data_IF_462227584525
#
_entry.id   IF_462227584525
#
_cell.length_a   1.000
_cell.length_b   1.000
_cell.length_c   1.000
_cell.angle_alpha   90.00
_cell.angle_beta   90.00
_cell.angle_gamma   90.00
#
_symmetry.space_group_name_H-M   'P 1'
#
loop_
_entity.id
_entity.type
_entity.pdbx_description
1 polymer ?
#
# COMPACT_ATOMS: atom_id res chain seq x y z
N UNK A 1 -49.26 12.43 29.67
CA UNK A 1 -49.96 12.66 28.32
C UNK A 1 -49.19 12.21 27.04
N UNK A 2 -50.08 11.31 25.92
CA UNK A 2 -49.59 11.32 24.55
C UNK A 2 -49.16 12.07 23.67
N UNK A 3 -48.65 12.53 22.59
CA UNK A 3 -48.78 11.13 21.23
C UNK A 3 -47.32 10.69 20.98
N UNK A 4 -47.39 9.22 20.11
CA UNK A 4 -47.74 8.48 19.47
C UNK A 4 -47.56 8.73 17.86
N UNK A 5 -46.42 8.28 17.46
CA UNK A 5 -46.11 7.55 15.83
C UNK A 5 -46.53 8.40 14.68
N UNK A 6 -45.29 8.06 14.05
CA UNK A 6 -45.26 7.32 12.63
C UNK A 6 -44.40 7.29 12.23
N UNK A 7 -43.74 6.59 11.52
CA UNK A 7 -43.09 5.62 10.86
C UNK A 7 -42.94 6.03 9.22
N UNK A 8 -42.16 6.40 8.59
CA UNK A 8 -42.26 6.30 7.04
C UNK A 8 -41.52 5.27 6.83
N UNK A 9 -42.71 4.67 5.64
CA UNK A 9 -42.57 3.39 5.01
C UNK A 9 -42.23 4.50 3.80
N UNK A 10 -40.77 4.18 3.12
CA UNK A 10 -39.95 4.44 2.26
C UNK A 10 -40.16 3.97 0.90
N UNK A 11 -41.20 3.34 0.25
CA UNK A 11 -41.88 2.77 -0.83
C UNK A 11 -40.95 3.43 -1.74
N UNK A 12 -39.46 2.44 -2.15
CA UNK A 12 -38.82 2.84 -3.36
C UNK A 12 -39.61 2.56 -4.81
N UNK A 13 -39.87 3.67 -5.49
CA UNK A 13 -40.78 3.86 -6.90
C UNK A 13 -40.20 2.90 -7.81
N UNK A 14 -38.88 2.05 -7.59
CA UNK A 14 -39.18 1.08 -8.94
C UNK A 14 -40.49 -0.08 -8.96
N UNK A 15 -41.45 -0.04 -7.84
CA UNK A 15 -42.50 -0.96 -8.22
C UNK A 15 -43.65 -0.37 -8.94
N UNK A 16 -43.70 1.12 -9.02
CA UNK A 16 -44.55 1.69 -9.99
C UNK A 16 -44.60 2.07 -11.38
N UNK A 17 -43.13 1.98 -11.94
CA UNK A 17 -42.97 1.72 -12.97
C UNK A 17 -43.47 0.18 -14.17
N UNK A 18 -43.40 -0.08 -13.34
CA UNK A 18 -43.40 -2.18 -13.79
C UNK A 18 -45.29 -2.26 -13.81
N UNK A 19 -45.95 -1.29 -12.79
CA UNK A 19 -47.66 -1.76 -13.00
C UNK A 19 -48.43 -0.72 -13.61
N UNK A 20 -47.80 0.44 -14.11
CA UNK A 20 -48.06 1.00 -15.36
C UNK A 20 -47.83 0.69 -16.82
N UNK A 21 -47.24 -0.22 -17.07
CA UNK A 21 -47.15 -1.03 -18.79
C UNK A 21 -48.06 -2.27 -18.76
N UNK A 22 -49.07 -2.08 -17.64
CA UNK A 22 -49.57 -3.62 -17.88
C UNK A 22 -51.59 -3.09 -18.50
N UNK A 23 -51.37 -2.21 -19.66
CA UNK A 23 -52.67 -2.10 -19.65
C UNK A 23 -52.45 -2.09 -21.27
N UNK A 24 -51.80 -2.04 -22.23
CA UNK A 24 -52.28 -2.40 -23.81
C UNK A 24 -52.22 -3.74 -24.16
N UNK A 25 -53.22 -4.08 -24.34
CA UNK A 25 -53.40 -5.24 -25.33
C UNK A 25 -52.00 -5.49 -26.80
N UNK A 26 -51.45 -6.45 -26.71
CA UNK A 26 -50.48 -6.60 -27.08
C UNK A 26 -50.19 -7.99 -27.46
N UNK A 27 -51.28 -8.86 -27.95
CA UNK A 27 -50.74 -10.13 -28.11
C UNK A 27 -49.06 -10.50 -29.21
N UNK A 28 -48.25 -11.06 -28.68
CA UNK A 28 -47.38 -11.33 -28.68
C UNK A 28 -46.45 -12.37 -27.69
N UNK A 29 -46.70 -13.45 -27.90
CA UNK A 29 -46.69 -14.59 -27.20
C UNK A 29 -44.91 -14.69 -26.77
N UNK A 30 -43.89 -14.15 -27.90
CA UNK A 30 -42.30 -14.13 -27.80
C UNK A 30 -42.46 -12.80 -26.77
N UNK A 31 -42.69 -11.88 -27.10
CA UNK A 31 -42.53 -10.83 -25.55
C UNK A 31 -43.17 -11.40 -24.44
N UNK A 32 -44.01 -11.98 -24.40
CA UNK A 32 -44.34 -12.67 -22.60
C UNK A 32 -43.17 -13.64 -22.64
N UNK A 33 -42.69 -14.55 -23.38
CA UNK A 33 -42.12 -15.50 -23.53
C UNK A 33 -40.51 -14.76 -22.76
N UNK A 34 -40.34 -13.59 -23.51
CA UNK A 34 -38.81 -13.01 -23.10
C UNK A 34 -39.08 -12.04 -21.53
N UNK A 35 -40.38 -11.49 -21.56
CA UNK A 35 -40.28 -10.85 -20.68
C UNK A 35 -40.46 -12.34 -19.41
N UNK A 36 -41.12 -13.24 -19.64
CA UNK A 36 -40.53 -14.63 -18.14
C UNK A 36 -39.38 -14.89 -18.15
N UNK A 37 -38.80 -14.83 -19.26
CA UNK A 37 -36.86 -15.37 -19.44
C UNK A 37 -36.70 -14.12 -18.44
N UNK A 38 -36.96 -12.66 -19.13
CA UNK A 38 -35.88 -11.59 -18.45
C UNK A 38 -36.11 -11.85 -16.67
N UNK A 39 -37.78 -12.00 -16.34
CA UNK A 39 -37.97 -12.14 -15.10
C UNK A 39 -37.42 -13.26 -14.13
N UNK A 40 -37.21 -14.36 -15.13
CA UNK A 40 -36.86 -15.69 -14.37
C UNK A 40 -35.16 -15.52 -14.29
N UNK A 41 -34.48 -14.41 -14.89
CA UNK A 41 -33.48 -14.02 -15.18
C UNK A 41 -33.43 -13.15 -13.71
N UNK A 42 -33.95 -12.04 -13.52
CA UNK A 42 -34.32 -11.49 -12.93
C UNK A 42 -34.31 -11.48 -11.09
N UNK A 43 -35.18 -12.94 -11.21
CA UNK A 43 -35.35 -13.52 -10.29
C UNK A 43 -34.32 -14.41 -9.55
N UNK A 44 -33.30 -14.77 -10.27
CA UNK A 44 -32.45 -15.82 -10.31
C UNK A 44 -31.09 -14.84 -9.65
N UNK A 45 -31.01 -13.98 -10.51
CA UNK A 45 -30.35 -12.99 -9.80
C UNK A 45 -30.38 -12.15 -8.53
N UNK A 46 -31.57 -11.90 -8.32
CA UNK A 46 -32.25 -11.95 -6.97
C UNK A 46 -31.94 -12.96 -6.07
N UNK A 47 -32.13 -14.51 -6.74
CA UNK A 47 -32.10 -15.29 -5.38
C UNK A 47 -30.33 -15.62 -5.16
N UNK A 48 -29.64 -15.08 -6.24
CA UNK A 48 -28.17 -14.94 -6.40
C UNK A 48 -27.32 -13.46 -5.33
N UNK A 49 -28.88 -12.65 -5.08
CA UNK A 49 -28.59 -11.56 -4.06
C UNK A 49 -28.70 -11.61 -2.54
N UNK A 50 -30.08 -12.80 -2.36
CA UNK A 50 -30.76 -13.32 -1.49
C UNK A 50 -30.21 -14.13 -0.89
N UNK A 51 -29.27 -15.12 -1.57
CA UNK A 51 -27.58 -15.86 -0.92
C UNK A 51 -26.35 -14.69 -0.51
N UNK A 52 -27.09 -13.90 0.20
CA UNK A 52 -26.82 -12.85 0.87
C UNK A 52 -25.21 -14.18 1.57
N UNK A 53 -24.00 -13.01 1.09
CA UNK A 53 -22.72 -13.47 1.68
C UNK A 53 -22.48 -15.18 2.58
N UNK A 54 -22.54 -15.84 1.83
CA UNK A 54 -22.17 -17.23 2.51
C UNK A 54 -20.77 -16.72 4.06
N UNK A 55 -21.13 -16.09 4.38
CA UNK A 55 -20.11 -16.10 5.51
C UNK A 55 -19.26 -17.14 6.10
N UNK A 56 -17.98 -17.24 6.20
CA UNK A 56 -17.51 -18.21 7.28
C UNK A 56 -17.78 -18.54 8.16
N UNK A 57 -17.77 -19.55 8.72
CA UNK A 57 -18.19 -19.78 10.20
C UNK A 57 -16.97 -20.11 11.28
N UNK A 58 -17.17 -19.79 12.62
CA UNK A 58 -16.34 -19.13 13.34
C UNK A 58 -15.51 -20.95 13.49
N UNK A 59 -15.81 -22.33 13.69
CA UNK A 59 -15.19 -23.19 13.14
C UNK A 59 -14.31 -23.24 12.07
N UNK A 60 -14.67 -22.62 10.71
CA UNK A 60 -14.37 -22.67 9.66
C UNK A 60 -12.48 -21.61 9.31
N UNK A 61 -13.07 -20.72 10.29
CA UNK A 61 -11.83 -19.76 10.37
C UNK A 61 -10.90 -20.11 11.01
N UNK A 62 -11.29 -20.51 12.07
CA UNK A 62 -10.39 -21.46 13.55
C UNK A 62 -9.65 -22.45 12.95
N UNK A 63 -10.31 -23.65 12.15
CA UNK A 63 -9.60 -24.41 11.59
C UNK A 63 -8.38 -23.47 10.32
N UNK A 64 -9.14 -23.08 9.86
CA UNK A 64 -7.57 -22.16 8.66
C UNK A 64 -6.73 -21.59 9.45
N UNK A 65 -6.90 -20.51 10.31
CA UNK A 65 -5.93 -20.02 11.09
C UNK A 65 -4.99 -21.38 11.76
N UNK A 66 -5.60 -21.83 12.62
CA UNK A 66 -4.52 -23.29 13.13
C UNK A 66 -3.86 -23.93 11.66
N UNK A 67 -4.48 -23.97 10.61
CA UNK A 67 -3.41 -24.44 9.84
C UNK A 67 -2.44 -24.32 9.19
N UNK A 68 -2.96 -22.46 8.91
CA UNK A 68 -2.50 -20.99 8.70
C UNK A 68 -0.46 -21.35 9.78
N UNK A 69 -1.17 -21.46 10.79
CA UNK A 69 0.08 -21.45 11.79
C UNK A 69 0.98 -23.09 11.43
N UNK A 70 0.64 -24.02 11.12
CA UNK A 70 1.42 -25.18 10.95
C UNK A 70 2.30 -24.96 9.52
N UNK A 71 1.44 -24.25 8.11
CA UNK A 71 1.87 -23.98 7.37
C UNK A 71 3.08 -23.14 7.32
N UNK A 72 3.10 -22.10 8.04
CA UNK A 72 3.76 -20.84 8.62
C UNK A 72 5.35 -21.72 9.41
N UNK A 73 4.85 -22.34 9.98
CA UNK A 73 5.91 -23.06 11.20
C UNK A 73 7.00 -24.14 9.86
N UNK A 74 6.00 -24.66 8.82
CA UNK A 74 6.97 -25.30 7.85
C UNK A 74 7.69 -24.93 7.44
N UNK A 75 7.30 -23.34 6.49
CA UNK A 75 8.64 -22.35 6.28
C UNK A 75 9.36 -21.59 7.35
N UNK A 76 9.86 -22.29 8.64
CA UNK A 76 10.66 -21.02 9.15
C UNK A 76 9.92 -19.77 10.20
N UNK A 77 8.64 -19.59 9.25
CA UNK A 77 8.32 -17.98 9.58
C UNK A 77 8.53 -17.67 11.37
N UNK A 78 7.28 -18.82 11.80
CA UNK A 78 7.32 -19.04 13.30
C UNK A 78 8.90 -19.06 14.36
N UNK A 79 9.71 -19.62 13.76
CA UNK A 79 11.10 -19.61 13.94
C UNK A 79 11.78 -18.23 14.44
N UNK A 80 11.30 -17.41 12.74
CA UNK A 80 11.89 -16.17 13.04
C UNK A 80 11.18 -15.23 14.07
N UNK A 81 9.80 -15.08 13.69
CA UNK A 81 9.09 -13.87 14.67
C UNK A 81 8.41 -14.43 15.72
N UNK A 82 8.76 -15.74 16.53
CA UNK A 82 7.96 -16.27 17.41
C UNK A 82 6.57 -16.54 17.41
N UNK A 83 5.67 -17.60 17.64
CA UNK A 83 4.43 -17.86 17.86
C UNK A 83 3.59 -16.85 18.18
N UNK A 84 3.77 -15.73 19.27
CA UNK A 84 2.79 -14.56 19.57
C UNK A 84 2.69 -13.83 18.24
N UNK A 85 3.43 -13.38 17.79
CA UNK A 85 3.92 -12.74 16.54
C UNK A 85 3.04 -13.30 15.76
N UNK A 86 3.34 -14.45 14.98
CA UNK A 86 2.47 -15.41 14.11
C UNK A 86 0.88 -15.58 14.14
N UNK A 87 0.79 -15.42 15.69
CA UNK A 87 -0.51 -15.38 15.89
C UNK A 87 -1.53 -14.14 15.98
N UNK A 88 -0.90 -13.34 15.78
CA UNK A 88 -0.72 -11.78 15.98
C UNK A 88 -1.48 -10.85 14.54
N UNK A 89 -0.04 -11.74 13.55
CA UNK A 89 0.13 -11.71 11.99
C UNK A 89 -1.73 -12.30 11.12
N UNK A 90 -1.94 -13.26 11.81
CA UNK A 90 -2.97 -14.53 10.89
C UNK A 90 -3.97 -13.32 11.49
N UNK A 91 -4.62 -12.37 12.76
CA UNK A 91 -5.44 -12.42 13.32
C UNK A 91 -5.96 -10.95 12.98
N UNK A 92 -4.90 -10.08 12.47
CA UNK A 92 -4.70 -8.55 11.41
C UNK A 92 -4.86 -8.58 10.41
N UNK A 93 -4.47 -9.52 9.54
CA UNK A 93 -4.72 -9.61 8.51
C UNK A 93 -6.14 -10.05 7.95
N UNK A 94 -6.41 -9.23 6.43
CA UNK A 94 -7.94 -9.46 6.19
C UNK A 94 -8.15 -10.97 5.63
N UNK A 95 -8.79 -11.99 6.14
CA UNK A 95 -9.33 -13.07 5.20
C UNK A 95 -10.55 -12.47 4.43
N UNK A 96 -10.13 -13.29 3.17
CA UNK A 96 -11.03 -13.07 2.48
C UNK A 96 -12.08 -14.46 1.63
N UNK A 97 -13.19 -14.60 1.65
CA UNK A 97 -13.81 -15.17 1.46
C UNK A 97 -14.46 -15.97 0.17
N UNK A 98 -14.45 -16.44 -0.66
CA UNK A 98 -15.35 -16.52 -1.64
C UNK A 98 -16.34 -17.80 -1.47
N UNK A 99 -17.27 -17.88 -1.93
CA UNK A 99 -18.10 -19.38 -2.33
C UNK A 99 -18.08 -19.43 -3.77
N UNK A 100 -17.89 -20.56 -3.29
CA UNK A 100 -18.07 -21.58 -5.05
C UNK A 100 -18.86 -22.86 -4.80
N UNK A 101 -19.80 -22.41 -6.01
CA UNK A 101 -20.77 -23.90 -6.00
C UNK A 101 -20.84 -24.48 -7.28
N UNK A 102 -20.39 -26.03 -6.89
CA UNK A 102 -19.85 -27.03 -7.76
C UNK A 102 -21.28 -27.68 -7.98
N UNK A 103 -21.33 -28.95 -9.21
CA UNK A 103 -22.09 -29.77 -9.16
C UNK A 103 -21.78 -30.86 -8.07
N UNK A 104 -20.53 -30.61 -7.40
CA UNK A 104 -20.67 -31.53 -6.19
C UNK A 104 -20.58 -31.24 -4.70
N UNK A 105 -21.60 -29.94 -4.66
CA UNK A 105 -21.83 -29.74 -3.54
C UNK A 105 -21.51 -27.75 -2.95
N UNK A 106 -21.46 -27.12 -2.13
CA UNK A 106 -20.74 -25.98 -1.69
C UNK A 106 -19.98 -26.08 -1.10
N UNK A 107 -19.17 -25.12 -1.43
CA UNK A 107 -17.41 -25.18 -1.12
C UNK A 107 -17.89 -23.16 -0.58
N UNK A 108 -16.28 -23.28 0.41
CA UNK A 108 -16.18 -21.90 0.88
C UNK A 108 -14.59 -22.10 0.82
N UNK A 109 -14.13 -21.11 -0.01
CA UNK A 109 -12.56 -20.58 -0.23
C UNK A 109 -11.94 -19.69 0.80
N UNK A 110 -11.21 -20.07 1.70
CA UNK A 110 -10.51 -19.03 2.66
C UNK A 110 -9.09 -18.45 1.76
N UNK A 111 -8.55 -17.52 1.98
CA UNK A 111 -7.67 -16.72 1.19
C UNK A 111 -7.21 -16.00 2.40
N UNK A 112 -6.31 -15.79 2.87
CA UNK A 112 -5.45 -14.47 3.45
C UNK A 112 -3.27 -14.34 3.27
N UNK A 113 -3.51 -13.43 2.68
CA UNK A 113 -1.70 -12.45 2.57
C UNK A 113 -0.94 -12.52 3.80
N UNK A 114 -0.52 -12.81 4.10
CA UNK A 114 0.54 -12.71 5.56
C UNK A 114 1.61 -12.08 5.04
N UNK A 115 2.23 -10.58 5.87
CA UNK A 115 3.57 -10.23 5.16
C UNK A 115 4.37 -10.16 6.89
N UNK A 116 5.41 -10.81 7.15
CA UNK A 116 6.53 -11.00 7.83
C UNK A 116 7.32 -10.22 7.71
N UNK A 117 8.05 -9.90 6.69
CA UNK A 117 8.42 -8.52 6.30
C UNK A 117 8.64 -8.14 5.10
N UNK A 118 8.99 -6.90 4.91
CA UNK A 118 8.74 -5.98 3.56
C UNK A 118 9.21 -7.16 2.57
N UNK A 119 8.38 -7.24 1.46
CA UNK A 119 8.34 -7.81 0.17
C UNK A 119 8.68 -9.28 0.01
N UNK A 120 8.38 -10.04 1.64
CA UNK A 120 7.63 -11.13 1.78
C UNK A 120 6.66 -11.94 2.18
N UNK A 121 5.64 -12.41 1.14
CA UNK A 121 3.98 -12.73 1.07
C UNK A 121 4.15 -13.81 1.62
N UNK A 122 3.06 -14.52 2.06
CA UNK A 122 2.81 -15.79 2.40
C UNK A 122 1.26 -16.17 2.33
N UNK A 123 1.23 -16.26 0.64
CA UNK A 123 -0.27 -16.79 0.44
C UNK A 123 -0.68 -18.00 0.72
N UNK A 124 -1.94 -17.89 2.11
CA UNK A 124 -1.91 -18.92 2.53
C UNK A 124 -4.04 -19.30 1.66
N UNK A 125 -4.19 -20.48 1.52
CA UNK A 125 -5.93 -21.09 0.56
C UNK A 125 -6.19 -22.40 1.13
N UNK A 126 -6.81 -22.05 1.45
CA UNK A 126 -8.17 -23.32 1.48
C UNK A 126 -9.37 -23.53 1.53
N UNK A 127 -9.84 -24.60 1.54
CA UNK A 127 -11.06 -25.39 1.23
C UNK A 127 -11.99 -26.07 1.96
N UNK A 128 -13.33 -25.36 2.39
CA UNK A 128 -14.06 -26.43 2.99
C UNK A 128 -15.37 -26.64 2.36
N UNK A 129 -15.92 -28.09 2.42
CA UNK A 129 -17.03 -28.30 1.58
C UNK A 129 -18.10 -28.47 3.03
N UNK A 130 -19.15 -27.65 2.41
CA UNK A 130 -20.59 -27.99 3.43
C UNK A 130 -21.28 -28.70 2.74
N UNK A 131 -22.10 -29.44 3.75
CA UNK A 131 -23.22 -30.42 3.65
C UNK A 131 -24.42 -29.44 3.13
N UNK A 132 -24.85 -30.17 1.59
CA UNK A 132 -26.23 -29.12 1.73
C UNK A 132 -27.25 -30.08 1.98
N UNK A 133 -27.60 -31.35 3.00
CA UNK A 133 -28.67 -31.55 4.22
C UNK A 133 -27.98 -31.21 5.72
N UNK A 134 -27.17 -31.07 5.51
CA UNK A 134 -26.44 -30.80 6.94
C UNK A 134 -25.58 -29.23 7.23
N UNK A 135 -26.20 -28.28 6.78
CA UNK A 135 -25.51 -26.81 6.17
C UNK A 135 -24.84 -26.30 7.78
N UNK A 136 -24.94 -26.92 8.84
CA UNK A 136 -24.28 -26.94 10.22
C UNK A 136 -22.67 -27.84 9.54
N UNK A 137 -22.66 -28.59 9.43
CA UNK A 137 -21.23 -29.73 8.96
C UNK A 137 -20.83 -28.96 7.58
N UNK A 138 -19.04 -28.39 8.22
CA UNK A 138 -18.34 -28.46 7.44
C UNK A 138 -16.97 -29.11 7.38
N UNK A 139 -16.25 -29.55 6.24
CA UNK A 139 -15.28 -30.38 6.22
C UNK A 139 -13.82 -29.65 5.34
N UNK A 140 -13.10 -29.40 5.98
CA UNK A 140 -11.80 -29.22 4.89
C UNK A 140 -11.54 -29.77 4.16
N UNK A 141 -11.40 -29.71 3.26
CA UNK A 141 -10.49 -30.55 1.90
C UNK A 141 -8.78 -29.95 2.41
N UNK A 142 -8.16 -31.56 2.90
CA UNK A 142 -6.64 -31.52 3.04
C UNK A 142 -6.01 -31.29 1.87
N UNK A 143 -6.08 -31.54 1.22
CA UNK A 143 -5.45 -31.37 -0.24
C UNK A 143 -5.35 -29.69 -0.94
N UNK A 144 -6.39 -29.00 -0.60
CA UNK A 144 -6.68 -27.84 -0.77
C UNK A 144 -5.61 -26.76 0.15
N UNK A 145 -5.22 -27.09 1.01
CA UNK A 145 -4.55 -26.23 1.75
C UNK A 145 -3.24 -25.89 1.68
N UNK A 146 -2.35 -24.99 0.83
CA UNK A 146 -1.32 -24.45 0.54
C UNK A 146 -1.30 -23.15 0.93
N UNK A 147 0.25 -22.93 1.06
CA UNK A 147 1.13 -21.95 1.73
C UNK A 147 1.80 -22.02 0.01
N UNK A 148 1.97 -20.53 -0.27
CA UNK A 148 2.34 -20.39 -1.55
C UNK A 148 3.52 -19.18 -0.75
N UNK A 149 4.92 -19.09 -0.88
CA UNK A 149 5.24 -18.13 -0.99
C UNK A 149 5.99 -17.14 -1.98
N UNK A 150 5.87 -15.72 -1.47
CA UNK A 150 6.29 -14.50 -2.98
C UNK A 150 7.39 -13.88 -2.02
N UNK A 151 8.21 -13.77 -2.84
CA UNK A 151 9.53 -12.66 -2.27
C UNK A 151 10.07 -11.94 -3.33
N UNK A 152 9.84 -10.07 -3.16
CA UNK A 152 10.33 -9.43 -4.18
C UNK A 152 10.88 -8.45 -3.39
N UNK A 153 12.13 -7.84 -4.26
CA UNK A 153 12.94 -6.98 -3.17
C UNK A 153 13.43 -5.91 -4.11
N UNK A 154 13.34 -4.69 -4.29
CA UNK A 154 13.88 -4.01 -5.12
C UNK A 154 14.55 -3.23 -4.67
N UNK A 155 15.47 -3.79 -3.32
CA UNK A 155 16.91 -3.02 -2.99
C UNK A 155 16.59 -1.53 -2.55
N UNK A 156 15.16 -0.93 -2.59
CA UNK A 156 15.02 0.50 -1.73
C UNK A 156 14.23 0.03 -0.51
N UNK A 157 14.11 1.03 0.33
CA UNK A 157 13.76 0.72 2.00
C UNK A 157 12.43 0.73 1.67
N UNK A 158 11.50 0.05 2.02
CA UNK A 158 9.62 -0.13 2.85
C UNK A 158 9.79 1.03 4.26
N UNK A 159 8.66 1.67 3.68
CA UNK A 159 8.61 2.39 5.43
C UNK A 159 9.23 1.94 6.54
N UNK A 160 8.84 0.40 6.75
CA UNK A 160 8.58 -0.45 7.84
C UNK A 160 10.60 -0.60 8.21
N UNK A 161 11.13 -0.53 6.87
CA UNK A 161 12.70 -0.37 7.11
C UNK A 161 13.61 0.62 7.47
N UNK A 162 12.78 1.44 7.43
CA UNK A 162 13.52 3.01 7.52
C UNK A 162 12.81 3.90 8.52
N UNK A 163 11.97 4.59 9.07
CA UNK A 163 11.93 5.35 10.52
C UNK A 163 10.68 5.62 9.97
N UNK A 164 9.79 4.70 9.20
CA UNK A 164 8.35 4.25 9.37
C UNK A 164 7.87 5.42 8.32
N UNK A 165 8.52 6.11 7.82
CA UNK A 165 8.02 6.91 6.58
C UNK A 165 9.23 6.85 5.12
N UNK A 166 9.07 6.21 4.10
CA UNK A 166 9.84 5.98 2.93
C UNK A 166 8.90 6.42 1.89
N UNK A 167 9.38 6.97 0.76
CA UNK A 167 9.10 7.38 -0.50
C UNK A 167 8.82 5.81 -1.00
N UNK A 168 7.99 5.89 -2.43
CA UNK A 168 8.11 4.79 -3.67
C UNK A 168 9.24 4.62 -4.34
N UNK A 169 9.38 3.22 -4.70
CA UNK A 169 10.67 3.06 -5.14
C UNK A 169 10.67 3.59 -6.98
N UNK A 170 9.11 3.63 -7.60
CA UNK A 170 8.70 4.05 -8.85
C UNK A 170 9.15 5.62 -9.18
N UNK A 171 9.48 6.59 -7.76
CA UNK A 171 9.99 7.68 -7.92
C UNK A 171 11.63 7.97 -8.50
N UNK A 172 12.08 6.65 -7.95
CA UNK A 172 13.82 7.04 -8.32
C UNK A 172 14.24 6.83 -9.80
N UNK A 173 14.86 7.23 -9.99
CA UNK A 173 15.41 7.95 -10.97
C UNK A 173 15.86 6.88 -12.02
N UNK A 174 15.55 6.69 -13.23
CA UNK A 174 16.24 5.68 -14.25
C UNK A 174 16.44 6.51 -15.55
N UNK A 175 17.49 6.95 -15.73
CA UNK A 175 17.90 7.78 -17.07
C UNK A 175 18.24 6.94 -17.87
N UNK A 176 18.16 6.80 -19.40
CA UNK A 176 18.43 5.80 -20.20
C UNK A 176 19.72 6.40 -20.34
N UNK A 177 20.57 7.32 -20.37
CA UNK A 177 22.35 7.59 -20.51
C UNK A 177 22.71 7.91 -19.64
N UNK A 178 22.47 6.46 -18.53
CA UNK A 178 22.73 6.06 -16.95
C UNK A 178 24.60 6.49 -16.92
N UNK A 179 25.21 6.53 -17.82
CA UNK A 179 26.82 6.43 -18.51
C UNK A 179 27.14 8.04 -18.24
N UNK A 180 26.11 8.90 -18.14
CA UNK A 180 26.19 10.06 -18.19
C UNK A 180 25.97 10.69 -16.20
N UNK A 181 25.96 9.72 -15.04
CA UNK A 181 25.88 10.20 -14.38
C UNK A 181 26.43 8.71 -13.47
N UNK A 182 27.36 8.93 -13.04
CA UNK A 182 28.87 8.00 -12.61
C UNK A 182 28.08 7.69 -10.71
N UNK A 183 27.83 8.86 -10.69
CA UNK A 183 27.21 8.60 -9.02
C UNK A 183 25.87 7.95 -8.81
N UNK A 184 24.94 8.18 -9.43
CA UNK A 184 23.67 7.63 -9.58
C UNK A 184 23.26 6.17 -10.19
N UNK A 185 24.87 5.65 -11.02
CA UNK A 185 24.93 4.92 -11.88
C UNK A 185 25.59 3.26 -10.67
N UNK A 186 26.60 4.06 -9.12
CA UNK A 186 27.11 3.51 -8.31
C UNK A 186 25.96 3.15 -7.34
N UNK A 187 25.01 4.19 -7.29
CA UNK A 187 23.79 3.80 -5.97
C UNK A 187 22.58 2.48 -6.29
N UNK A 188 22.62 2.94 -8.10
CA UNK A 188 21.65 1.80 -8.49
C UNK A 188 22.28 0.80 -8.98
N UNK A 189 23.85 0.39 -8.53
CA UNK A 189 24.65 -1.07 -8.41
C UNK A 189 24.18 -1.36 -7.60
N UNK A 190 24.44 -0.84 -6.61
CA UNK A 190 24.68 -0.82 -4.76
C UNK A 190 23.22 -1.46 -4.34
N UNK A 191 21.52 -0.56 -5.38
CA UNK A 191 20.56 -0.80 -5.08
C UNK A 191 20.10 -2.64 -5.54
N UNK A 192 20.47 -2.42 -6.84
CA UNK A 192 20.51 -4.29 -7.33
C UNK A 192 21.20 -4.81 -6.43
N UNK A 193 22.20 -5.18 -5.82
CA UNK A 193 23.03 -5.80 -5.26
C UNK A 193 22.42 -6.31 -3.47
N UNK A 194 21.80 -4.80 -3.14
CA UNK A 194 21.00 -5.33 -1.99
C UNK A 194 19.82 -5.84 -2.07
N UNK A 195 18.86 -5.76 -3.09
CA UNK A 195 17.78 -6.58 -3.78
C UNK A 195 17.84 -8.33 -3.95
N UNK A 196 19.15 -8.09 -4.75
CA UNK A 196 19.56 -9.93 -4.58
C UNK A 196 19.76 -10.49 -3.34
N UNK A 197 20.88 -10.26 -2.55
CA UNK A 197 21.05 -10.84 -1.30
C UNK A 197 20.08 -10.58 -0.39
N UNK A 198 18.85 -9.43 -0.60
CA UNK A 198 17.71 -9.76 0.58
C UNK A 198 16.84 -11.09 -0.07
N UNK A 199 16.60 -11.34 -1.18
CA UNK A 199 16.29 -12.44 -1.88
C UNK A 199 16.39 -13.43 -1.09
N UNK A 200 17.46 -14.06 -0.60
CA UNK A 200 18.29 -14.78 0.68
C UNK A 200 18.06 -14.78 1.82
N UNK A 201 16.98 -16.03 2.26
CA UNK A 201 17.30 -15.93 3.58
C UNK A 201 18.31 -16.24 4.57
N UNK A 202 19.00 -16.96 3.54
CA UNK A 202 20.50 -17.31 4.01
C UNK A 202 21.24 -15.97 4.19
N UNK A 203 21.28 -15.25 3.78
CA UNK A 203 22.56 -14.10 3.20
C UNK A 203 22.36 -13.00 4.70
N UNK A 204 23.29 -12.48 5.25
CA UNK A 204 23.40 -12.18 6.45
C UNK A 204 22.69 -10.65 6.50
N UNK A 205 22.97 -9.95 5.00
CA UNK A 205 21.86 -8.99 5.08
C UNK A 205 20.77 -9.13 5.28
N UNK A 206 19.78 -10.12 4.80
CA UNK A 206 18.43 -10.85 5.22
C UNK A 206 18.17 -10.73 6.41
N UNK A 207 19.05 -11.37 7.07
CA UNK A 207 19.01 -11.37 8.88
C UNK A 207 18.96 -10.25 9.83
N UNK A 208 19.85 -9.50 9.04
CA UNK A 208 20.43 -7.98 9.92
C UNK A 208 19.13 -6.82 9.86
N UNK A 209 18.57 -7.07 8.07
CA UNK A 209 17.44 -6.68 7.84
C UNK A 209 16.20 -6.66 9.18
N UNK A 210 15.82 -8.03 9.12
CA UNK A 210 15.17 -8.29 10.53
C UNK A 210 15.04 -7.81 11.67
N UNK A 211 16.97 -8.30 12.09
CA UNK A 211 16.92 -7.46 13.16
C UNK A 211 16.60 -6.38 13.43
N UNK A 212 17.26 -5.44 12.67
CA UNK A 212 17.01 -3.98 12.60
C UNK A 212 15.17 -3.40 12.93
N UNK A 213 14.48 -4.32 11.91
CA UNK A 213 13.02 -4.33 11.46
C UNK A 213 12.58 -4.21 13.15
N UNK A 214 12.72 -5.84 13.94
CA UNK A 214 12.83 -5.85 15.37
C UNK A 214 13.03 -4.97 16.20
N UNK A 215 14.26 -3.88 16.41
CA UNK A 215 14.65 -3.20 17.18
C UNK A 215 13.92 -1.94 16.76
N UNK A 216 13.42 -1.51 15.74
CA UNK A 216 12.13 -0.43 15.55
C UNK A 216 11.10 -0.21 16.03
N UNK A 217 10.30 -2.05 15.91
CA UNK A 217 9.02 -2.02 16.42
C UNK A 217 9.58 -1.72 18.23
N UNK A 218 10.40 -2.24 18.75
CA UNK A 218 10.98 -2.49 20.49
C UNK A 218 11.03 -0.77 20.56
N UNK A 219 11.67 -0.09 19.92
CA UNK A 219 12.09 1.69 19.88
C UNK A 219 10.30 2.48 19.99
N UNK A 220 9.92 1.89 19.10
CA UNK A 220 8.42 2.58 18.40
C UNK A 220 7.27 2.34 19.90
N UNK A 221 7.58 1.22 20.64
CA UNK A 221 6.80 0.94 21.43
C UNK A 221 7.24 1.32 22.82
N UNK A 222 8.24 1.56 23.00
CA UNK A 222 9.62 2.21 24.23
C UNK A 222 9.02 3.68 24.46
N UNK A 223 9.78 4.34 22.84
CA UNK A 223 9.68 5.54 23.46
C UNK A 223 8.68 6.51 22.17
N UNK A 224 7.98 7.47 23.29
CA UNK A 224 7.09 8.05 22.33
C UNK A 224 7.39 9.34 22.14
N UNK A 225 8.86 9.86 22.37
CA UNK A 225 9.54 11.18 21.73
C UNK A 225 9.81 10.36 20.47
N UNK A 226 10.18 9.77 19.97
CA UNK A 226 10.11 8.92 18.58
C UNK A 226 8.77 9.67 18.02
N UNK A 227 8.01 8.88 18.17
CA UNK A 227 6.74 8.83 17.28
C UNK A 227 6.55 11.06 17.30
N UNK A 228 6.81 11.20 18.54
CA UNK A 228 6.48 13.37 18.73
C UNK A 228 7.51 13.44 17.41
N UNK A 229 8.79 13.55 17.36
CA UNK A 229 9.70 13.70 16.27
C UNK A 229 9.16 13.52 15.13
N UNK A 230 9.03 12.10 14.02
CA UNK A 230 8.35 11.44 13.14
C UNK A 230 7.10 12.57 12.93
N UNK A 231 6.12 13.00 13.87
CA UNK A 231 5.14 13.73 13.59
C UNK A 231 5.62 15.29 13.23
N UNK A 232 6.47 15.89 13.65
CA UNK A 232 7.26 17.09 13.12
C UNK A 232 7.93 17.06 12.02
N UNK A 233 8.75 15.54 11.59
CA UNK A 233 9.34 15.59 10.14
C UNK A 233 8.15 15.91 9.57
N UNK A 234 6.91 14.46 9.61
CA UNK A 234 5.82 14.63 8.77
C UNK A 234 5.09 15.76 8.55
N UNK A 235 5.13 16.83 9.23
CA UNK A 235 4.47 18.34 9.24
C UNK A 235 5.58 19.09 8.44
N UNK A 236 7.14 18.84 8.54
CA UNK A 236 7.95 19.95 7.79
C UNK A 236 7.85 18.99 6.24
N UNK A 237 7.51 17.57 5.88
CA UNK A 237 7.47 16.89 4.74
C UNK A 237 6.07 17.64 3.78
N UNK A 238 5.15 17.75 4.95
CA UNK A 238 4.02 18.39 4.36
C UNK A 238 3.83 20.41 4.31
N UNK A 239 4.82 20.71 4.73
CA UNK A 239 5.33 21.96 4.83
C UNK A 239 4.52 22.77 5.67
N UNK A 240 3.85 21.94 6.70
CA UNK A 240 2.95 22.72 7.77
C UNK A 240 3.61 22.72 9.03
N UNK A 241 3.08 23.76 9.81
CA UNK A 241 3.43 24.03 11.13
C UNK A 241 2.17 22.80 12.20
N UNK A 242 0.84 23.32 11.73
CA UNK A 242 -0.32 22.51 12.41
C UNK A 242 -1.55 21.80 11.10
N UNK A 243 -1.60 20.47 11.44
CA UNK A 243 -2.53 19.95 10.00
C UNK A 243 -3.16 19.01 11.40
N UNK A 244 -4.56 19.45 11.42
CA UNK A 244 -5.91 18.74 12.31
C UNK A 244 -5.71 16.90 11.92
N UNK A 245 -5.22 16.88 10.53
CA UNK A 245 -5.26 15.40 10.15
C UNK A 245 -3.95 14.69 10.22
N UNK A 246 -2.89 15.71 10.66
CA UNK A 246 -2.05 14.80 10.91
C UNK A 246 -2.45 14.44 12.74
N UNK A 247 -2.52 15.72 13.42
CA UNK A 247 -2.58 15.92 14.68
C UNK A 247 -3.61 14.28 14.87
N UNK A 248 -4.56 14.51 14.52
CA UNK A 248 -5.91 13.49 15.12
C UNK A 248 -5.54 11.70 14.62
N UNK A 249 -4.26 11.77 13.19
CA UNK A 249 -3.87 10.56 13.31
C UNK A 249 -2.52 10.21 13.97
N UNK A 250 -1.77 10.97 14.59
CA UNK A 250 -0.65 10.67 15.16
C UNK A 250 -1.51 10.48 16.76
N UNK A 251 -2.47 11.17 17.32
CA UNK A 251 -3.65 10.71 18.83
C UNK A 251 -4.40 9.51 18.51
N UNK A 252 -4.35 8.95 17.40
CA UNK A 252 -5.30 7.37 17.29
C UNK A 252 -4.12 6.56 17.17
N UNK A 253 -2.70 6.81 16.42
CA UNK A 253 -1.70 5.77 16.90
C UNK A 253 -0.78 5.49 18.37
N UNK A 254 -1.20 6.76 19.07
CA UNK A 254 -0.82 6.57 20.39
C UNK A 254 -1.79 5.52 21.10
N UNK A 255 -2.98 4.96 20.65
CA UNK A 255 -3.71 4.01 21.32
C UNK A 255 -3.57 3.20 20.92
N UNK A 256 -2.58 2.53 19.58
CA UNK A 256 -2.52 1.58 19.01
C UNK A 256 -1.56 0.15 19.53
N UNK A 257 -1.46 -0.93 19.57
CA UNK A 257 -0.71 -1.48 20.18
C UNK A 257 0.52 -1.74 18.86
N UNK A 258 0.31 -1.33 17.81
CA UNK A 258 1.14 -1.62 16.72
C UNK A 258 0.98 -0.39 16.14
N UNK A 259 1.58 0.73 16.74
CA UNK A 259 1.45 1.98 15.71
C UNK A 259 2.52 2.37 15.07
N UNK A 260 3.69 1.96 15.10
CA UNK A 260 4.81 1.76 14.04
C UNK A 260 4.77 0.95 13.17
N UNK A 261 3.50 -0.23 13.07
CA UNK A 261 3.15 -0.82 11.76
C UNK A 261 1.98 -0.09 11.08
N UNK A 262 1.08 0.55 12.26
CA UNK A 262 0.07 1.34 11.31
C UNK A 262 0.23 2.41 10.71
N UNK A 263 1.37 3.11 10.98
CA UNK A 263 1.97 4.07 10.31
C UNK A 263 2.53 3.80 9.24
N UNK A 264 3.44 3.18 9.24
CA UNK A 264 4.72 2.61 8.23
C UNK A 264 3.72 2.06 6.90
N UNK A 265 2.34 1.06 7.51
CA UNK A 265 1.65 0.48 6.16
C UNK A 265 0.50 1.65 5.97
N UNK A 266 0.30 3.05 6.47
CA UNK A 266 -0.61 4.08 5.93
C UNK A 266 0.27 4.66 4.96
N UNK A 267 1.82 4.69 5.57
CA UNK A 267 2.88 5.58 4.39
C UNK A 267 2.78 4.64 3.39
N UNK A 268 2.89 3.39 3.33
CA UNK A 268 2.90 2.51 1.91
C UNK A 268 2.05 2.62 0.85
N UNK A 269 0.80 2.47 2.02
CA UNK A 269 -0.72 2.66 1.11
C UNK A 269 -0.89 3.92 0.57
N UNK A 270 -0.77 4.88 1.28
CA UNK A 270 -0.47 6.34 0.58
C UNK A 270 0.57 6.77 -0.79
N UNK A 271 1.48 5.96 -0.84
CA UNK A 271 2.76 5.91 -1.56
C UNK A 271 2.15 5.01 -2.60
N UNK A 272 1.47 3.84 -2.65
CA UNK A 272 1.08 2.63 -3.81
C UNK A 272 -0.41 3.62 -4.10
N UNK A 273 -1.23 4.32 -3.40
CA UNK A 273 -2.29 5.01 -4.23
C UNK A 273 -1.75 6.48 -4.52
N UNK A 274 -1.13 7.09 -4.53
CA UNK A 274 -0.90 8.35 -5.13
C UNK A 274 0.58 8.38 -5.67
N UNK A 275 1.74 7.98 -5.68
CA UNK A 275 2.28 7.42 -6.41
C UNK A 275 2.34 6.26 -7.51
N UNK A 276 2.67 5.17 -7.12
CA UNK A 276 2.52 3.86 -7.89
C UNK A 276 1.18 3.59 -8.63
N UNK A 277 0.07 3.86 -8.31
CA UNK A 277 -1.19 3.80 -9.40
C UNK A 277 -1.23 4.72 -10.33
N UNK A 278 -1.18 5.86 -9.62
CA UNK A 278 -1.53 6.92 -11.46
C UNK A 278 0.07 6.62 -11.82
N UNK A 279 1.27 6.11 -11.74
CA UNK A 279 2.40 6.17 -12.68
C UNK A 279 1.96 5.22 -13.39
N UNK A 280 1.09 3.80 -12.70
CA UNK A 280 1.18 2.55 -13.42
C UNK A 280 0.28 3.10 -14.72
N UNK A 281 -1.14 3.72 -14.38
CA UNK A 281 -2.28 4.21 -15.00
C UNK A 281 -1.84 5.06 -16.19
N UNK A 282 -0.64 5.96 -16.53
CA UNK A 282 0.20 6.71 -17.11
C UNK A 282 0.76 5.93 -18.09
N UNK A 283 1.12 4.66 -17.99
CA UNK A 283 2.22 4.42 -18.15
C UNK A 283 1.25 3.03 -19.38
N UNK A 284 0.00 2.56 -18.80
CA UNK A 284 -0.62 1.78 -19.45
C UNK A 284 -1.81 2.99 -20.26
N UNK A 285 -2.25 3.91 -19.87
CA UNK A 285 -3.18 4.88 -20.95
C UNK A 285 -2.35 5.97 -22.15
N UNK A 286 -1.37 6.02 -21.55
CA UNK A 286 0.13 6.89 -22.27
C UNK A 286 -0.04 6.60 -24.05
N UNK A 287 0.21 5.55 -24.58
CA UNK A 287 -0.33 4.84 -25.42
C UNK A 287 -0.83 6.24 -26.91
N UNK A 288 -1.94 6.50 -26.36
CA UNK A 288 -2.78 7.68 -27.50
C UNK A 288 -2.28 8.92 -27.74
N UNK A 289 -1.09 9.87 -27.32
CA UNK A 289 -0.97 11.21 -27.74
C UNK A 289 -0.56 11.07 -28.79
N UNK A 290 -1.25 11.71 -29.81
CA UNK A 290 -1.31 11.69 -31.21
C UNK A 290 -0.19 13.27 -31.77
N UNK A 291 0.51 13.28 -30.21
CA UNK A 291 1.44 15.34 -30.82
C UNK A 291 3.14 15.02 -30.51
N UNK A 292 3.76 15.13 -31.56
CA UNK A 292 5.01 15.48 -31.52
C UNK A 292 5.45 16.93 -31.26
N UNK A 293 4.21 17.71 -30.65
CA UNK A 293 5.10 19.10 -30.39
C UNK A 293 5.43 18.25 -28.49
N UNK A 294 6.60 18.71 -28.65
CA UNK A 294 7.16 18.67 -26.79
C UNK A 294 6.41 19.10 -25.41
N UNK A 295 5.63 20.35 -25.98
CA UNK A 295 5.27 20.99 -25.17
C UNK A 295 3.95 20.63 -24.65
N UNK A 296 3.17 19.94 -25.44
CA UNK A 296 1.41 19.58 -25.25
C UNK A 296 1.60 18.68 -24.74
N UNK A 297 3.07 17.74 -25.28
CA UNK A 297 3.40 16.25 -24.54
C UNK A 297 3.46 16.67 -23.20
N UNK A 298 4.20 17.34 -23.02
CA UNK A 298 4.65 17.79 -20.93
C UNK A 298 3.10 18.00 -20.98
N UNK A 299 2.23 18.82 -21.31
CA UNK A 299 1.10 19.36 -20.81
C UNK A 299 -0.28 18.85 -20.40
N UNK A 300 0.18 17.97 -21.33
CA UNK A 300 -0.99 16.24 -21.24
C UNK A 300 -0.47 15.92 -20.39
N UNK A 301 0.90 15.31 -20.29
CA UNK A 301 1.16 14.30 -19.29
C UNK A 301 1.45 14.79 -17.93
N UNK A 302 1.55 15.92 -17.89
CA UNK A 302 0.89 16.38 -16.29
C UNK A 302 -0.20 16.86 -16.24
N UNK A 303 -1.36 16.85 -16.84
CA UNK A 303 -2.52 16.88 -16.69
C UNK A 303 -3.31 14.88 -16.44
N UNK A 304 -2.82 14.61 -16.91
CA UNK A 304 -3.00 12.66 -16.70
C UNK A 304 -2.69 12.76 -15.00
N UNK A 305 -1.74 12.76 -15.00
CA UNK A 305 -1.11 12.74 -13.82
C UNK A 305 -1.45 13.49 -12.46
N UNK A 306 -1.82 14.79 -12.64
CA UNK A 306 -2.57 15.18 -11.28
C UNK A 306 -3.99 14.76 -11.46
N UNK A 307 -4.84 14.38 -12.36
CA UNK A 307 -6.06 14.26 -12.35
C UNK A 307 -6.26 12.60 -11.81
N UNK A 308 -5.59 11.98 -11.71
CA UNK A 308 -5.51 10.67 -11.77
C UNK A 308 -4.92 10.86 -10.16
N UNK A 309 -4.20 11.82 -9.65
CA UNK A 309 -3.67 11.35 -7.93
C UNK A 309 -5.00 12.75 -7.57
N UNK A 310 -5.69 13.69 -7.98
CA UNK A 310 -6.84 13.91 -7.39
C UNK A 310 -7.66 13.11 -7.37
N UNK A 311 -8.02 12.33 -8.25
CA UNK A 311 -9.15 11.35 -8.00
C UNK A 311 -8.86 10.43 -6.71
N UNK A 312 -7.26 9.97 -6.61
CA UNK A 312 -7.08 9.13 -5.65
C UNK A 312 -7.41 9.81 -4.29
N UNK A 313 -6.85 10.74 -3.72
CA UNK A 313 -6.78 11.63 -3.12
C UNK A 313 -8.10 12.06 -2.63
N UNK A 314 -9.47 12.03 -3.34
CA UNK A 314 -10.56 11.75 -3.59
C UNK A 314 -11.24 10.77 -2.83
N UNK A 315 -10.62 9.56 -3.38
CA UNK A 315 -11.19 8.66 -3.07
C UNK A 315 -11.14 8.41 -1.39
N UNK A 316 -9.70 8.43 -1.12
CA UNK A 316 -9.15 8.75 0.48
C UNK A 316 -9.93 9.76 1.22
N UNK A 317 -10.63 10.79 0.71
CA UNK A 317 -11.45 11.33 1.35
C UNK A 317 -12.28 11.07 1.93
N UNK A 318 -12.88 10.29 1.32
CA UNK A 318 -14.57 9.75 1.54
C UNK A 318 -14.80 8.78 2.51
N UNK A 319 -13.47 8.52 3.27
CA UNK A 319 -13.79 7.76 4.09
C UNK A 319 -13.33 8.21 5.30
N UNK A 320 -14.39 8.36 6.42
CA UNK A 320 -14.16 9.32 7.70
C UNK A 320 -13.74 8.72 8.66
N UNK A 321 -12.22 7.76 8.72
CA UNK A 321 -11.76 7.33 9.43
C UNK A 321 -10.25 8.09 9.48
N UNK A 322 -9.45 8.01 10.85
CA UNK A 322 -8.41 9.24 10.83
C UNK A 322 -7.37 8.52 9.99
N UNK A 323 -7.19 7.16 9.87
CA UNK A 323 -5.86 7.03 8.87
C UNK A 323 -6.26 7.15 7.09
N UNK A 324 -7.24 7.71 6.99
CA UNK A 324 -8.00 7.94 5.27
C UNK A 324 -7.71 9.63 4.99
N UNK A 325 -7.64 10.41 6.04
CA UNK A 325 -7.77 11.45 6.61
C UNK A 325 -6.13 12.09 6.07
N UNK A 326 -5.58 11.29 7.41
CA UNK A 326 -4.08 11.59 7.21
C UNK A 326 -3.39 11.34 5.64
N UNK A 327 -4.19 9.95 5.01
CA UNK A 327 -3.01 9.61 4.14
C UNK A 327 -3.74 10.52 2.36
N UNK A 328 -5.10 10.81 2.75
CA UNK A 328 -5.37 12.22 2.14
C UNK A 328 -4.48 13.70 1.94
N UNK A 329 -4.51 14.01 3.18
CA UNK A 329 -3.40 15.31 3.94
C UNK A 329 -1.96 14.73 3.01
N UNK A 330 -1.34 14.08 3.18
CA UNK A 330 -0.22 13.32 3.13
C UNK A 330 0.34 14.01 1.11
N UNK A 331 -1.23 12.92 0.56
CA UNK A 331 -1.19 12.16 -1.10
C UNK A 331 -1.58 14.11 -2.00
N UNK A 332 -2.49 15.15 -0.94
CA UNK A 332 -2.26 16.55 -1.39
C UNK A 332 -1.00 16.99 -1.46
N UNK A 333 -0.69 16.77 -0.66
CA UNK A 333 0.89 17.47 0.12
C UNK A 333 1.96 17.26 -1.15
N UNK A 334 2.27 15.85 -1.52
CA UNK A 334 2.83 15.55 -2.28
C UNK A 334 2.77 15.27 -3.58
N UNK A 335 1.60 15.08 -3.83
CA UNK A 335 1.33 15.24 -5.46
C UNK A 335 1.61 15.95 -6.65
N UNK A 336 1.42 16.77 -6.09
CA UNK A 336 2.59 17.80 -7.47
C UNK A 336 3.81 17.54 -7.48
N UNK A 337 4.73 17.67 -6.30
CA UNK A 337 5.97 17.12 -6.36
C UNK A 337 6.22 16.16 -7.00
N UNK A 338 5.66 14.40 -6.15
CA UNK A 338 5.44 13.10 -7.32
C UNK A 338 5.27 13.38 -8.74
N UNK A 339 4.68 14.55 -9.27
CA UNK A 339 4.63 14.85 -10.62
C UNK A 339 5.71 14.83 -11.47
N UNK A 340 6.17 16.14 -10.56
CA UNK A 340 7.44 16.61 -11.28
C UNK A 340 8.67 15.71 -11.11
N UNK A 341 8.71 15.02 -10.23
CA UNK A 341 9.80 14.33 -10.26
C UNK A 341 9.61 12.90 -11.35
N UNK A 342 8.18 12.57 -11.63
CA UNK A 342 8.10 11.75 -12.46
C UNK A 342 7.95 11.96 -14.20
N UNK A 343 7.68 13.27 -14.09
CA UNK A 343 7.75 13.61 -15.20
C UNK A 343 9.41 14.00 -15.64
N UNK A 344 10.53 14.45 -14.36
CA UNK A 344 11.62 14.55 -14.99
C UNK A 344 12.28 13.10 -15.42
N UNK A 345 12.09 12.29 -14.80
CA UNK A 345 12.39 10.90 -15.41
C UNK A 345 11.66 10.80 -17.02
N UNK A 346 10.36 10.99 -17.18
CA UNK A 346 9.95 10.69 -18.41
C UNK A 346 10.53 11.76 -19.55
N UNK A 347 10.74 12.91 -19.00
CA UNK A 347 11.55 13.86 -19.98
C UNK A 347 12.10 13.64 -21.07
N UNK A 348 13.37 12.29 -21.31
CA UNK A 348 14.09 11.90 -21.73
C UNK A 348 13.21 10.58 -22.71
N UNK A 349 12.29 9.55 -22.02
CA UNK A 349 11.52 9.06 -22.65
C UNK A 349 10.50 9.81 -23.85
N UNK A 350 9.95 10.93 -23.26
CA UNK A 350 9.10 11.21 -23.97
C UNK A 350 9.44 12.55 -25.30
N UNK A 351 10.61 12.81 -24.94
CA UNK A 351 11.49 14.10 -25.58
C UNK A 351 10.78 15.48 -25.55
N UNK A 352 10.94 16.11 -24.30
CA UNK A 352 10.91 17.17 -23.99
C UNK A 352 11.74 17.32 -22.67
N UNK A 353 12.10 19.08 -22.98
CA UNK A 353 12.89 19.81 -21.66
C UNK A 353 12.19 19.33 -20.55
N UNK A 354 13.24 18.55 -19.36
CA UNK A 354 12.50 18.05 -18.18
C UNK A 354 12.03 19.58 -17.15
N UNK A 355 11.55 19.16 -16.35
CA UNK A 355 10.78 20.31 -15.53
C UNK A 355 11.80 21.17 -14.64
N UNK A 356 11.53 22.00 -14.23
CA UNK A 356 12.31 22.88 -13.25
C UNK A 356 12.23 22.47 -11.87
N UNK A 357 12.63 21.51 -10.86
CA UNK A 357 12.54 21.85 -9.92
C UNK A 357 12.89 22.83 -9.00
N UNK A 358 11.43 23.30 -8.39
CA UNK A 358 11.94 23.61 -6.59
C UNK A 358 12.37 23.41 -5.95
N UNK A 359 12.77 24.22 -4.99
CA UNK A 359 13.62 24.00 -3.81
C UNK A 359 12.67 22.70 -2.86
N UNK A 360 11.84 22.67 -2.85
CA UNK A 360 10.89 21.61 -2.40
C UNK A 360 10.87 19.94 -2.76
N UNK A 361 10.75 19.94 -4.02
CA UNK A 361 10.99 18.91 -5.49
C UNK A 361 12.60 18.32 -5.22
N UNK A 362 13.45 19.38 -5.29
CA UNK A 362 15.00 19.23 -4.73
C UNK A 362 15.14 18.77 -3.56
N UNK A 363 14.48 18.65 -2.11
CA UNK A 363 14.55 18.06 -1.37
C UNK A 363 13.99 17.02 -0.94
N UNK A 364 13.03 16.66 -1.44
CA UNK A 364 12.67 15.55 -2.31
C UNK A 364 13.00 14.46 -2.87
N UNK A 365 13.19 14.92 -4.29
CA UNK A 365 14.53 13.93 -4.75
C UNK A 365 15.91 13.68 -3.85
N UNK A 366 16.59 14.73 -3.27
CA UNK A 366 17.65 14.22 -2.39
C UNK A 366 16.93 13.41 -1.00
N UNK A 367 16.17 13.44 -0.42
CA UNK A 367 15.23 12.87 0.78
C UNK A 367 15.08 11.11 0.33
N UNK A 368 14.94 11.14 -1.63
CA UNK A 368 15.03 9.76 -1.89
C UNK A 368 16.02 8.93 -2.06
N UNK A 369 17.18 9.71 -2.77
CA UNK A 369 18.79 9.35 -3.16
C UNK A 369 18.79 8.98 -1.32
N UNK A 370 19.05 9.62 -0.43
CA UNK A 370 19.28 9.64 1.21
C UNK A 370 18.98 8.72 1.82
N UNK A 371 17.28 8.30 1.30
CA UNK A 371 17.01 6.74 1.83
C UNK A 371 17.73 6.11 1.35
N UNK A 372 18.19 5.49 -0.01
CA UNK A 372 18.97 4.53 -0.05
C UNK A 372 20.27 4.19 0.03
N UNK A 373 20.53 5.82 0.17
CA UNK A 373 22.19 5.54 1.12
C UNK A 373 22.14 5.04 2.50
N UNK A 374 21.04 5.47 3.01
CA UNK A 374 21.07 5.46 4.70
C UNK A 374 20.40 3.64 4.60
N UNK A 375 19.68 3.17 4.17
CA UNK A 375 19.64 1.70 3.76
C UNK A 375 20.89 1.20 3.52
N UNK A 376 21.38 1.31 2.27
CA UNK A 376 22.65 0.29 1.71
C UNK A 376 23.20 0.25 3.18
N UNK A 377 24.23 1.46 4.15
CA UNK A 377 24.42 2.08 5.10
C UNK A 377 24.27 1.18 6.26
N UNK A 378 23.30 0.88 6.49
CA UNK A 378 22.32 0.13 7.63
C UNK A 378 22.83 -1.45 7.54
N UNK A 379 22.70 -2.00 6.09
CA UNK A 379 22.93 -2.96 6.02
C UNK A 379 24.30 -4.02 5.92
N UNK A 380 25.15 -2.63 5.22
CA UNK A 380 26.18 -3.32 5.39
C UNK A 380 27.22 -3.10 6.00
N UNK A 381 27.19 -1.68 6.97
CA UNK A 381 28.48 -1.23 7.72
C UNK A 381 27.59 -0.83 9.31
N UNK A 382 26.45 -1.14 9.25
CA UNK A 382 26.25 -1.25 10.79
C UNK A 382 26.78 -2.09 11.47
N UNK A 383 27.28 -2.13 12.97
CA UNK A 383 27.66 -3.42 14.02
C UNK A 383 26.56 -4.46 13.96
N UNK A 384 26.90 -6.15 13.72
CA UNK A 384 25.72 -6.92 13.86
C UNK A 384 24.98 -7.06 15.28
N UNK A 385 25.95 -6.19 16.56
CA UNK A 385 26.05 -6.43 17.69
C UNK A 385 25.47 -4.76 18.37
N UNK A 386 25.05 -4.21 17.60
CA UNK A 386 24.59 -2.59 18.13
C UNK A 386 23.36 -2.62 19.05
N UNK A 387 23.56 -2.12 20.19
CA UNK A 387 22.72 -1.78 21.13
C UNK A 387 21.53 -1.43 20.97
N UNK A 388 20.61 -1.34 21.50
CA UNK A 388 18.95 -0.39 21.18
C UNK A 388 19.06 1.32 21.77
N UNK A 389 19.80 1.17 22.84
CA UNK A 389 20.56 2.84 22.63
C UNK A 389 21.15 3.45 21.72
N UNK A 390 22.10 2.80 21.13
CA UNK A 390 23.00 3.46 20.14
C UNK A 390 22.14 3.16 18.53
N UNK A 391 20.96 2.42 18.56
CA UNK A 391 19.86 2.28 17.67
C UNK A 391 18.93 3.65 17.93
N UNK A 392 18.55 3.63 19.19
CA UNK A 392 17.88 4.92 19.09
C UNK A 392 18.14 6.33 18.80
N UNK A 393 19.59 6.30 19.01
CA UNK A 393 20.61 8.07 18.88
C UNK A 393 20.42 7.90 17.24
N UNK A 394 20.91 7.27 16.79
CA UNK A 394 20.62 7.07 15.08
C UNK A 394 19.40 6.79 14.51
N UNK A 395 18.11 6.93 15.33
CA UNK A 395 16.86 6.91 14.55
C UNK A 395 16.48 8.28 14.92
N UNK A 396 16.91 8.96 15.54
CA UNK A 396 16.72 10.47 16.28
C UNK A 396 17.48 11.33 15.27
N UNK A 397 18.47 11.00 15.34
CA UNK A 397 19.74 11.55 13.82
C UNK A 397 19.32 11.74 12.61
N UNK A 398 18.39 10.16 11.86
CA UNK A 398 18.05 9.82 10.82
C UNK A 398 16.69 10.84 10.74
N UNK A 399 15.90 11.25 11.67
CA UNK A 399 14.71 11.68 11.90
C UNK A 399 15.08 13.24 11.67
N UNK A 400 15.71 13.93 12.53
CA UNK A 400 16.01 14.86 12.57
C UNK A 400 17.06 15.55 10.97
N UNK A 401 17.86 14.96 10.62
CA UNK A 401 18.50 15.09 9.70
C UNK A 401 17.44 15.25 8.14
N UNK A 402 16.19 14.27 8.36
CA UNK A 402 15.09 14.49 7.27
C UNK A 402 14.32 15.56 7.86
N UNK A 403 13.76 15.67 8.58
CA UNK A 403 13.23 17.16 9.16
C UNK A 403 13.98 18.37 8.74
N UNK A 404 15.32 19.03 8.98
CA UNK A 404 15.96 19.54 8.86
C UNK A 404 16.25 19.95 6.63
N UNK A 405 16.55 18.61 5.71
CA UNK A 405 16.08 18.72 4.73
C UNK A 405 15.17 19.92 4.08
N UNK A 406 13.91 19.05 4.43
CA UNK A 406 12.38 19.76 4.29
C UNK A 406 12.31 21.14 4.97
N UNK A 407 13.26 21.61 6.13
CA UNK A 407 13.29 22.73 6.51
C UNK A 407 14.31 23.71 5.44
N UNK A 408 14.81 23.00 4.85
CA UNK A 408 15.82 23.85 3.92
C UNK A 408 17.08 24.21 4.93
N UNK A 409 17.81 23.60 5.58
CA UNK A 409 18.90 23.57 6.45
C UNK A 409 19.94 22.70 5.69
N UNK A 410 20.95 23.56 5.80
CA UNK A 410 22.01 23.22 5.70
C UNK A 410 22.88 22.03 6.07
N UNK A 411 22.90 20.66 6.10
CA UNK A 411 23.25 19.15 6.69
C UNK A 411 24.92 19.08 6.10
N UNK A 412 25.98 18.91 7.05
CA UNK A 412 26.84 18.16 6.67
C UNK A 412 26.82 16.86 7.31
N UNK A 413 26.04 15.76 6.97
CA UNK A 413 25.63 14.43 7.58
C UNK A 413 26.27 13.88 6.06
N UNK A 414 26.74 12.93 6.06
CA UNK A 414 27.71 12.00 4.99
C UNK A 414 26.85 11.61 3.64
N UNK A 415 25.20 10.90 4.47
CA UNK A 415 24.44 10.44 3.33
C UNK A 415 23.63 11.58 2.71
N UNK A 416 23.43 12.76 3.45
CA UNK A 416 22.53 13.79 2.63
C UNK A 416 23.67 14.69 1.98
N UNK A 417 24.80 14.84 1.74
CA UNK A 417 25.91 15.43 1.29
C UNK A 417 25.87 14.24 -0.21
N UNK A 418 25.78 13.29 -0.09
CA UNK A 418 26.53 12.54 -1.34
C UNK A 418 24.99 12.20 -1.86
N UNK A 419 23.70 12.23 -1.30
CA UNK A 419 22.32 12.43 -2.00
C UNK A 419 22.48 13.76 -2.83
N UNK A 420 22.87 14.88 -2.32
CA UNK A 420 22.73 16.35 -2.66
C UNK A 420 23.32 16.23 -4.10
N UNK A 421 24.56 15.43 -4.00
CA UNK A 421 25.58 15.37 -4.83
C UNK A 421 24.68 14.57 -6.14
N UNK A 422 24.14 13.59 -6.03
CA UNK A 422 23.58 12.77 -6.73
C UNK A 422 22.55 13.55 -7.56
N UNK A 423 21.44 14.65 -6.81
CA UNK A 423 20.93 14.85 -6.99
C UNK A 423 21.11 16.10 -8.36
N UNK A 424 22.43 16.93 -7.74
CA UNK A 424 22.67 17.65 -8.54
C UNK A 424 23.97 17.11 -9.78
N UNK A 425 23.81 15.91 -9.84
CA UNK A 425 24.33 15.20 -10.90
C UNK A 425 23.63 15.02 -12.51
N UNK A 426 22.24 14.81 -11.35
CA UNK A 426 21.01 14.56 -12.48
C UNK A 426 20.60 16.09 -12.98
N UNK A 427 20.55 16.49 -12.06
CA UNK A 427 19.84 17.95 -12.78
C UNK A 427 20.72 19.57 -13.68
N UNK A 428 22.06 18.88 -13.34
CA UNK A 428 23.13 19.37 -14.04
C UNK A 428 23.47 19.26 -15.17
N UNK A 429 23.47 17.88 -15.93
CA UNK A 429 23.38 17.83 -16.64
C UNK A 429 22.51 17.61 -18.23
N UNK A 430 21.38 18.65 -17.84
CA UNK A 430 19.84 19.11 -18.69
C UNK A 430 20.10 20.35 -18.93
#
# INVERSE_FOLDING_TARGET
MAPSYRKRKITTSTGLYARMMLTHKITNSREIATAKRVVDILQSVQHLSELGQIKPKKQEIDAFHLKALVLLQQQGVIDTVGLEEAISLIHRTSLETTPIETAHGAFIQLHQVISSFPGEDFEIKGLFRRDSAFSDISMPIKESFHLTKTIHQSGFPHPLQYIGMAFHECLFPHPHKLHLFPKLSALLQVKHEIAEKLLSPKERIHKKAKQLLQMRYTLFKEKSSLQALLKTYIQALCQTEESEEINSYFEYLEQEPHAFEQLSCAHAQMSECVFAKPIAYFRHEFLDIPTQDPEKVLAASRLILETQIEEMCSHLSLEAEPKTRYQSALGRALGNPVTSLYLLQLSEHLGFSPPQLTQFEKAMLTSLFRQALVFADELHNFPDDISLEMFEEYLVEQIEEETALFGNIPSSHPHTQAAIEIADELLGSH
#
